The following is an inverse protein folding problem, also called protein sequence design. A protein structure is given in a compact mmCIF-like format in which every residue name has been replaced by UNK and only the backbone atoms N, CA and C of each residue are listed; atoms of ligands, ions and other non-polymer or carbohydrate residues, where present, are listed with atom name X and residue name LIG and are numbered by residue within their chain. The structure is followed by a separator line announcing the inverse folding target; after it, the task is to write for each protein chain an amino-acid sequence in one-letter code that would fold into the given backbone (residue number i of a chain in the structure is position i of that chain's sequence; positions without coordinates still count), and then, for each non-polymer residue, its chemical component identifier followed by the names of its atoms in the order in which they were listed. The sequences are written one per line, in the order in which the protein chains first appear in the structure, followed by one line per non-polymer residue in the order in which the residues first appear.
data_IF_324619954402
#
_entry.id   IF_324619954402
#
_cell.length_a   1.000
_cell.length_b   1.000
_cell.length_c   1.000
_cell.angle_alpha   90.00
_cell.angle_beta   90.00
_cell.angle_gamma   90.00
#
_symmetry.space_group_name_H-M   'P 1'
#
loop_
_entity.id
_entity.type
_entity.pdbx_description
1 polymer ?
#
# COMPACT_ATOMS: atom_id res chain seq x y z
N UNK A 1 20.20 -6.92 51.47
CA UNK A 1 20.94 -5.60 50.49
C UNK A 1 20.36 -4.81 49.70
N UNK A 2 20.38 -4.18 49.43
CA UNK A 2 19.78 -2.20 49.14
C UNK A 2 19.76 -2.74 47.37
N UNK A 3 19.13 -2.06 46.45
CA UNK A 3 18.92 -2.25 44.58
C UNK A 3 20.28 -1.00 44.22
N UNK A 4 20.86 -0.38 45.34
CA UNK A 4 22.17 0.19 44.94
C UNK A 4 23.53 -0.73 45.14
N UNK A 5 23.59 -1.41 46.43
CA UNK A 5 24.34 -2.73 46.13
C UNK A 5 24.44 -3.72 45.66
N UNK A 6 23.00 -4.05 45.47
CA UNK A 6 22.74 -5.21 43.91
C UNK A 6 23.47 -4.66 42.45
N UNK A 7 22.96 -3.70 42.18
CA UNK A 7 23.26 -2.84 41.01
C UNK A 7 24.89 -2.97 40.40
N UNK A 8 25.79 -2.36 42.30
CA UNK A 8 27.04 -2.17 41.74
C UNK A 8 27.90 -3.56 41.70
N UNK A 9 26.60 -4.53 42.18
CA UNK A 9 27.53 -6.03 41.98
C UNK A 9 27.41 -6.72 40.52
N UNK A 10 26.24 -6.16 40.09
CA UNK A 10 25.77 -6.65 38.82
C UNK A 10 26.89 -6.06 37.78
N UNK A 11 27.24 -4.75 38.14
CA UNK A 11 27.90 -3.92 37.25
C UNK A 11 29.40 -4.70 37.18
N UNK A 12 29.83 -4.87 38.31
CA UNK A 12 31.31 -5.56 38.96
C UNK A 12 31.39 -6.84 37.99
N UNK A 13 30.60 -7.51 37.82
CA UNK A 13 30.25 -8.84 37.02
C UNK A 13 30.29 -9.80 37.95
N UNK A 14 29.16 -9.37 39.35
CA UNK A 14 29.60 -10.59 39.69
C UNK A 14 28.35 -11.21 40.12
N UNK A 15 28.15 -12.48 40.13
CA UNK A 15 26.94 -13.35 40.28
C UNK A 15 25.62 -12.50 39.43
N UNK A 16 25.83 -11.93 38.32
CA UNK A 16 25.06 -11.00 37.29
C UNK A 16 23.66 -12.07 37.45
N UNK A 17 23.45 -12.68 37.30
CA UNK A 17 22.31 -13.92 37.16
C UNK A 17 21.25 -13.51 38.31
N UNK A 18 22.23 -14.33 39.62
CA UNK A 18 21.31 -14.12 40.91
C UNK A 18 20.94 -12.84 40.88
N UNK A 19 21.99 -12.12 40.91
CA UNK A 19 21.93 -10.46 41.62
C UNK A 19 20.88 -9.84 40.79
N UNK A 20 20.54 -9.95 39.18
CA UNK A 20 19.50 -9.40 38.71
C UNK A 20 18.29 -10.04 39.01
N UNK A 21 17.84 -11.42 39.50
CA UNK A 21 16.73 -12.04 39.59
C UNK A 21 16.28 -11.34 41.12
N UNK A 22 17.70 -11.41 42.35
CA UNK A 22 16.90 -10.38 43.10
C UNK A 22 17.00 -9.21 43.31
N UNK A 23 17.38 -8.47 42.28
CA UNK A 23 17.08 -7.06 41.62
C UNK A 23 15.90 -6.58 41.16
N UNK A 24 15.12 -7.48 40.54
CA UNK A 24 13.72 -7.91 39.45
C UNK A 24 12.66 -8.49 41.18
N UNK A 25 12.75 -9.30 41.55
CA UNK A 25 11.73 -9.73 42.50
C UNK A 25 11.94 -8.22 43.26
N UNK A 26 12.59 -7.48 43.90
CA UNK A 26 12.66 -6.42 44.99
C UNK A 26 11.58 -5.25 44.50
N UNK A 27 11.73 -4.99 43.05
CA UNK A 27 11.65 -4.05 42.27
C UNK A 27 10.25 -4.42 41.69
N UNK A 28 9.62 -6.10 41.42
CA UNK A 28 8.55 -6.68 40.92
C UNK A 28 7.49 -5.63 40.78
N UNK A 29 6.79 -5.20 42.20
CA UNK A 29 5.89 -4.16 42.63
C UNK A 29 5.98 -3.02 41.79
N UNK A 30 6.84 -2.36 41.87
CA UNK A 30 6.55 -1.14 41.30
C UNK A 30 6.89 -1.39 39.38
N UNK A 31 7.27 -2.42 38.84
CA UNK A 31 7.51 -2.49 37.38
C UNK A 31 6.45 -2.75 36.88
N UNK A 32 5.13 -3.64 37.59
CA UNK A 32 4.20 -4.25 37.19
C UNK A 32 3.17 -2.75 37.71
N UNK A 33 3.21 -1.85 38.89
CA UNK A 33 2.45 -1.02 38.36
C UNK A 33 2.79 0.44 37.10
N UNK A 34 3.78 0.27 36.88
CA UNK A 34 4.01 0.59 35.72
C UNK A 34 3.89 0.21 34.49
N UNK A 35 3.88 -1.04 34.41
CA UNK A 35 3.12 -2.04 33.09
C UNK A 35 1.59 -2.28 33.04
N UNK A 36 1.22 -2.37 33.99
CA UNK A 36 -0.16 -2.66 33.93
C UNK A 36 -0.81 -1.12 33.95
N UNK A 37 -0.28 -0.13 34.14
CA UNK A 37 -0.97 1.34 33.39
C UNK A 37 -1.14 1.42 31.93
N UNK A 38 -0.05 0.60 31.13
CA UNK A 38 0.31 0.32 29.78
C UNK A 38 -0.32 -1.05 28.94
N UNK A 39 -0.80 -2.09 29.71
CA UNK A 39 -1.87 -2.90 29.19
C UNK A 39 -2.76 -2.72 28.42
N UNK A 40 -2.78 -2.66 27.10
CA UNK A 40 -4.00 -2.62 26.43
C UNK A 40 -4.72 -3.73 25.51
N UNK A 41 -5.55 -4.03 24.96
CA UNK A 41 -5.68 -5.61 24.36
C UNK A 41 -5.06 -6.05 23.35
N UNK A 42 -3.79 -5.54 23.34
CA UNK A 42 -3.10 -6.38 21.90
C UNK A 42 -1.32 -6.57 22.76
N UNK A 43 -1.51 -5.70 23.84
CA UNK A 43 -0.08 -6.42 24.99
C UNK A 43 -0.35 -6.96 26.20
N UNK A 44 0.04 -8.03 25.79
CA UNK A 44 0.13 -9.40 26.90
C UNK A 44 0.53 -8.95 28.42
N UNK A 45 0.27 -8.74 29.03
CA UNK A 45 0.58 -8.66 31.06
C UNK A 45 1.91 -8.85 30.94
N UNK A 46 2.44 -10.45 30.54
CA UNK A 46 3.94 -11.24 30.60
C UNK A 46 4.95 -10.60 29.61
N UNK A 47 4.18 -10.17 28.67
CA UNK A 47 4.31 -9.30 27.28
C UNK A 47 5.53 -8.49 28.21
N UNK A 48 4.47 -7.30 28.35
CA UNK A 48 5.05 -6.16 28.79
C UNK A 48 6.32 -6.52 30.19
N UNK A 49 5.71 -7.02 31.18
CA UNK A 49 6.52 -7.60 32.63
C UNK A 49 7.81 -8.33 31.60
N UNK A 50 8.30 -8.55 30.82
CA UNK A 50 9.44 -9.37 30.20
C UNK A 50 10.45 -8.27 29.48
N UNK A 51 9.82 -7.12 28.64
CA UNK A 51 10.21 -6.70 28.36
C UNK A 51 10.32 -4.76 29.48
N UNK A 52 10.12 -5.07 30.52
CA UNK A 52 10.31 -4.06 31.45
C UNK A 52 11.64 -4.94 32.17
N UNK A 53 11.77 -6.17 32.34
CA UNK A 53 12.87 -7.02 32.61
C UNK A 53 14.36 -6.59 32.13
N UNK A 54 13.92 -6.23 30.68
CA UNK A 54 15.23 -5.88 29.92
C UNK A 54 15.61 -4.16 29.95
N UNK A 55 14.43 -3.43 30.23
CA UNK A 55 14.77 -1.97 30.68
C UNK A 55 15.46 -1.93 32.21
N UNK A 56 14.44 -2.56 33.18
CA UNK A 56 15.56 -2.99 34.54
C UNK A 56 17.47 -3.34 34.36
N UNK A 57 17.51 -4.33 33.55
CA UNK A 57 18.73 -4.69 33.37
C UNK A 57 19.43 -3.46 32.91
N UNK A 58 19.26 -3.07 31.81
CA UNK A 58 19.46 -1.62 31.04
C UNK A 58 19.77 -0.68 32.33
N UNK A 59 18.95 -0.23 33.31
CA UNK A 59 18.92 0.51 33.96
C UNK A 59 20.25 0.06 34.92
N UNK A 60 20.32 -0.94 35.54
CA UNK A 60 21.71 -1.85 36.60
C UNK A 60 22.88 -1.48 35.42
N UNK A 61 22.89 -1.46 34.30
CA UNK A 61 24.35 -1.26 33.69
C UNK A 61 24.46 0.26 33.37
N UNK A 62 23.33 1.51 33.28
CA UNK A 62 23.74 2.59 33.03
C UNK A 62 23.55 3.59 34.65
N UNK A 63 23.44 2.80 35.83
CA UNK A 63 23.00 3.83 36.69
C UNK A 63 24.52 4.24 37.56
N UNK A 64 24.82 5.61 37.46
CA UNK A 64 25.85 5.88 38.55
C UNK A 64 25.23 6.64 39.49
N UNK A 65 25.96 6.25 40.70
CA UNK A 65 25.34 6.74 41.73
C UNK A 65 25.50 8.45 42.24
N UNK A 66 27.15 8.00 42.10
CA UNK A 66 27.63 9.30 42.19
C UNK A 66 27.70 10.36 41.22
N UNK A 67 27.37 10.36 39.54
CA UNK A 67 27.10 11.69 38.81
C UNK A 67 25.57 11.57 38.51
N UNK A 68 24.54 10.83 39.17
CA UNK A 68 23.54 11.22 39.50
C UNK A 68 22.34 11.63 40.52
N UNK A 69 23.07 11.48 41.42
CA UNK A 69 22.56 11.95 43.32
C UNK A 69 21.23 11.65 43.21
N UNK A 70 20.55 10.47 42.75
CA UNK A 70 19.31 10.05 42.82
C UNK A 70 19.50 8.60 42.67
N UNK A 71 18.24 8.09 43.96
CA UNK A 71 18.03 6.37 43.72
C UNK A 71 17.41 6.51 42.79
N UNK A 72 18.11 4.53 42.79
CA UNK A 72 18.03 3.85 41.28
C UNK A 72 16.31 3.83 40.87
N UNK A 73 15.42 3.86 41.94
CA UNK A 73 14.26 3.80 41.19
C UNK A 73 13.57 4.80 40.26
N UNK A 74 14.35 6.40 40.40
CA UNK A 74 13.74 7.51 39.98
C UNK A 74 14.30 7.20 38.84
N UNK A 75 15.29 6.42 38.06
CA UNK A 75 16.11 6.61 36.85
C UNK A 75 15.52 5.07 36.35
N UNK A 76 14.83 4.15 36.87
CA UNK A 76 14.75 3.11 36.77
C UNK A 76 12.88 3.15 35.68
N UNK A 77 11.96 4.14 36.52
CA UNK A 77 11.22 4.39 35.55
C UNK A 77 11.06 4.83 33.66
N UNK A 78 12.33 5.08 33.73
CA UNK A 78 12.72 5.85 32.40
C UNK A 78 13.19 4.85 31.41
N UNK A 79 13.77 3.66 32.04
CA UNK A 79 14.51 2.66 31.07
C UNK A 79 13.10 1.91 31.28
N UNK A 80 12.14 1.34 32.17
CA UNK A 80 11.52 0.13 31.71
C UNK A 80 10.03 1.21 30.68
N UNK A 81 10.13 2.72 30.78
CA UNK A 81 9.09 3.32 29.77
C UNK A 81 9.69 3.09 28.31
N UNK A 82 11.31 3.34 28.48
CA UNK A 82 11.83 3.34 26.80
C UNK A 82 11.86 1.93 26.46
N UNK A 83 12.11 0.79 27.21
CA UNK A 83 12.11 -0.79 27.06
C UNK A 83 10.77 -0.95 26.17
N UNK A 84 9.37 -0.59 27.27
CA UNK A 84 8.35 -1.18 26.49
C UNK A 84 7.96 -0.44 24.94
N UNK A 85 8.78 0.84 24.94
CA UNK A 85 8.09 1.39 23.71
C UNK A 85 8.54 1.19 22.90
N UNK A 86 9.96 0.27 22.35
CA UNK A 86 10.30 -0.03 21.29
C UNK A 86 9.62 -1.74 20.97
N UNK A 87 8.43 -1.96 21.21
CA UNK A 87 8.14 -2.90 20.60
C UNK A 87 6.92 -2.77 19.54
N UNK A 88 6.44 -1.66 19.20
CA UNK A 88 5.69 -1.08 18.39
C UNK A 88 6.29 -1.88 16.90
N UNK A 89 5.28 -2.29 16.15
CA UNK A 89 5.21 -2.30 14.82
C UNK A 89 5.51 -1.17 13.89
N UNK A 90 5.74 -0.38 14.33
CA UNK A 90 6.53 0.82 13.77
C UNK A 90 7.55 1.31 13.84
N UNK A 91 8.24 2.01 13.16
CA UNK A 91 9.59 2.99 13.64
C UNK A 91 9.21 4.11 14.63
N UNK A 92 10.33 4.39 15.42
CA UNK A 92 10.36 5.47 16.81
C UNK A 92 9.73 6.22 16.17
N UNK A 93 9.96 6.91 15.06
CA UNK A 93 9.25 7.88 14.49
C UNK A 93 8.14 8.10 14.43
N UNK A 94 7.61 6.75 13.68
CA UNK A 94 5.98 6.67 13.06
C UNK A 94 5.00 6.62 14.34
N UNK A 95 5.46 5.92 15.49
CA UNK A 95 4.81 5.83 16.89
C UNK A 95 5.01 7.44 17.52
N UNK A 96 5.80 8.05 17.52
CA UNK A 96 6.00 9.76 17.49
C UNK A 96 4.48 10.40 17.17
N UNK A 97 4.75 10.34 15.83
CA UNK A 97 3.50 10.70 14.65
C UNK A 97 2.03 10.09 15.21
N UNK A 98 1.82 9.33 15.08
CA UNK A 98 0.60 8.33 15.69
C UNK A 98 0.36 8.73 16.99
N UNK A 99 1.16 9.03 18.12
CA UNK A 99 0.86 9.40 19.88
C UNK A 99 0.68 10.74 19.27
N UNK A 100 0.83 11.66 19.02
CA UNK A 100 0.70 12.64 18.24
C UNK A 100 -0.80 13.32 17.81
N UNK A 101 -0.81 12.75 16.74
CA UNK A 101 -2.16 12.64 16.24
C UNK A 101 -3.30 12.23 16.93
N UNK A 102 -3.71 11.10 17.61
CA UNK A 102 -3.90 11.01 19.09
C UNK A 102 -4.35 11.73 19.80
N UNK A 103 -3.52 12.21 20.51
CA UNK A 103 -3.25 13.40 21.32
C UNK A 103 -3.93 14.75 21.33
N UNK A 104 -3.88 15.12 19.65
CA UNK A 104 -4.36 16.56 19.22
C UNK A 104 -5.62 16.14 19.22
N UNK A 105 -5.86 15.14 18.12
CA UNK A 105 -7.03 14.74 17.84
C UNK A 105 -8.30 14.94 19.10
N UNK A 106 -7.62 14.06 20.54
CA UNK A 106 -8.02 13.80 21.62
C UNK A 106 -8.63 15.21 22.20
N UNK A 107 -7.81 16.01 22.03
CA UNK A 107 -7.80 17.17 22.70
C UNK A 107 -8.34 18.31 22.34
N UNK A 108 -8.25 18.47 21.07
CA UNK A 108 -9.39 18.88 20.18
C UNK A 108 -10.93 18.69 19.88
N UNK A 109 -11.17 17.18 20.61
CA UNK A 109 -12.50 17.02 20.31
C UNK A 109 -12.94 16.98 21.65
N UNK A 110 -12.11 17.08 22.87
CA UNK A 110 -12.72 16.95 24.22
C UNK A 110 -12.98 18.93 24.34
N UNK A 111 -12.16 19.62 23.50
CA UNK A 111 -12.57 21.02 23.87
C UNK A 111 -13.59 21.58 22.75
N UNK A 112 -13.89 20.95 21.75
CA UNK A 112 -14.35 21.75 20.67
C UNK A 112 -15.81 20.76 20.23
N UNK A 113 -16.02 19.52 21.11
CA UNK A 113 -17.05 18.49 20.76
C UNK A 113 -17.17 17.83 19.24
N UNK A 114 -16.21 18.09 18.49
CA UNK A 114 -15.73 17.71 17.11
C UNK A 114 -14.31 17.56 16.60
N UNK A 115 -13.94 16.30 15.77
CA UNK A 115 -12.81 16.25 15.30
C UNK A 115 -12.14 17.05 14.44
N UNK A 116 -10.88 17.67 14.68
CA UNK A 116 -9.88 18.12 13.53
C UNK A 116 -9.92 18.12 12.15
N UNK A 117 -10.14 19.31 11.21
CA UNK A 117 -9.85 18.84 10.02
C UNK A 117 -8.34 18.45 9.56
N UNK A 118 -8.36 18.10 8.06
CA UNK A 118 -6.87 17.38 7.70
C UNK A 118 -6.10 18.60 7.51
N UNK A 119 -6.18 19.66 7.01
CA UNK A 119 -5.96 20.90 7.07
C UNK A 119 -4.98 21.46 8.24
N UNK A 120 -5.93 21.50 9.10
CA UNK A 120 -5.51 21.83 10.39
C UNK A 120 -4.23 20.85 10.98
N UNK A 121 -4.36 19.50 10.79
CA UNK A 121 -3.53 18.76 11.53
C UNK A 121 -1.82 18.21 10.51
N UNK A 122 -2.04 18.86 9.34
CA UNK A 122 -0.97 19.07 8.05
C UNK A 122 -0.15 20.16 9.09
N UNK A 123 -0.65 21.11 9.05
CA UNK A 123 -0.30 22.01 9.66
C UNK A 123 0.37 22.24 11.20
N UNK A 124 -0.67 21.41 12.17
CA UNK A 124 -0.06 21.31 13.60
C UNK A 124 1.52 19.91 13.85
N UNK A 125 0.86 19.03 12.84
CA UNK A 125 1.86 17.99 12.57
C UNK A 125 3.02 18.46 11.45
N UNK A 126 3.09 19.20 10.98
CA UNK A 126 4.11 19.73 9.92
C UNK A 126 4.43 18.77 9.06
N UNK A 127 2.89 17.66 8.38
CA UNK A 127 3.45 16.68 7.71
C UNK A 127 2.61 16.69 6.15
N UNK A 128 2.95 16.97 5.41
CA UNK A 128 2.18 16.77 4.12
C UNK A 128 0.85 16.03 3.86
N UNK A 129 -0.23 16.01 3.06
CA UNK A 129 -1.25 15.39 3.06
C UNK A 129 -0.97 13.70 2.94
N UNK A 130 -0.44 13.40 2.24
CA UNK A 130 0.00 12.17 1.97
C UNK A 130 0.82 11.55 3.27
N UNK A 131 1.68 12.29 3.96
CA UNK A 131 2.02 12.39 4.62
C UNK A 131 0.68 12.10 6.51
N UNK A 132 0.01 12.69 6.30
CA UNK A 132 -1.13 12.65 7.47
C UNK A 132 -2.03 11.47 7.24
N UNK A 133 -2.37 10.98 6.19
CA UNK A 133 -2.76 9.83 5.32
C UNK A 133 -2.32 8.61 5.46
N UNK A 134 -1.30 8.51 5.78
CA UNK A 134 -0.36 7.31 6.32
C UNK A 134 0.00 7.53 7.94
N UNK A 135 -0.01 8.31 8.39
CA UNK A 135 -0.31 8.54 9.96
C UNK A 135 -1.41 8.04 10.50
N UNK A 136 -2.55 8.50 9.90
CA UNK A 136 -4.27 7.86 10.29
C UNK A 136 -3.91 6.76 9.90
N UNK A 137 -3.62 6.02 8.63
CA UNK A 137 -4.02 4.48 8.51
C UNK A 137 -2.93 3.86 9.48
N UNK A 138 -1.91 4.59 9.86
CA UNK A 138 -0.95 3.39 11.11
C UNK A 138 -1.91 3.47 12.15
N UNK A 139 -2.62 4.72 12.40
CA UNK A 139 -3.36 5.12 13.80
C UNK A 139 -4.67 4.32 14.06
N UNK A 140 -4.88 3.75 12.77
CA UNK A 140 -6.47 3.42 12.87
C UNK A 140 -6.34 2.06 12.51
N UNK A 141 -5.11 1.40 12.36
CA UNK A 141 -4.68 0.08 11.68
C UNK A 141 -4.76 -0.63 13.10
N UNK A 142 -6.57 -1.14 13.56
CA UNK A 142 -6.14 -2.09 14.84
C UNK A 142 -6.25 -3.31 13.84
N UNK A 143 -5.33 -4.25 13.66
CA UNK A 143 -5.39 -5.68 12.92
C UNK A 143 -6.08 -6.41 13.88
N UNK A 144 -7.40 -6.17 12.74
CA UNK A 144 -8.79 -6.74 12.82
C UNK A 144 -8.71 -8.37 12.55
N UNK A 145 -8.96 -9.46 13.29
CA UNK A 145 -8.93 -11.03 13.21
C UNK A 145 -9.87 -11.14 11.70
N UNK A 146 -8.93 -12.17 10.87
CA UNK A 146 -10.14 -12.61 9.69
C UNK A 146 -11.15 -13.67 9.76
N UNK A 147 -11.00 -14.05 11.32
CA UNK A 147 -11.63 -15.31 11.76
C UNK A 147 -13.21 -13.76 12.67
N UNK A 148 -13.03 -12.97 12.92
CA UNK A 148 -14.14 -11.76 12.80
C UNK A 148 -15.57 -12.10 12.08
N UNK A 149 -16.78 -12.22 12.95
CA UNK A 149 -18.24 -12.48 12.32
C UNK A 149 -18.01 -11.47 11.94
N UNK A 150 -19.04 -11.61 11.02
CA UNK A 150 -19.78 -10.15 10.87
C UNK A 150 -21.12 -10.22 10.02
N UNK A 151 -22.07 -9.37 10.57
CA UNK A 151 -23.51 -9.39 10.33
C UNK A 151 -24.24 -9.63 11.55
N UNK A 152 -26.19 -9.72 11.57
CA UNK A 152 -26.57 -10.30 12.67
C UNK A 152 -26.55 -11.95 12.98
N UNK A 153 -26.61 -12.52 11.95
CA UNK A 153 -26.75 -14.00 11.85
C UNK A 153 -24.81 -14.53 12.51
N UNK A 154 -23.95 -14.02 12.34
CA UNK A 154 -22.74 -14.37 12.74
C UNK A 154 -22.06 -15.63 12.10
N UNK A 155 -22.76 -15.82 10.79
CA UNK A 155 -22.33 -16.98 10.32
C UNK A 155 -21.24 -16.81 9.28
N UNK A 156 -20.63 -15.66 8.98
CA UNK A 156 -20.26 -15.78 8.08
C UNK A 156 -18.32 -14.46 8.75
N UNK A 157 -17.19 -15.06 8.41
CA UNK A 157 -16.09 -14.10 8.83
C UNK A 157 -15.50 -13.24 7.68
N UNK A 158 -14.92 -12.37 8.67
CA UNK A 158 -14.78 -11.33 7.62
C UNK A 158 -13.61 -11.67 6.79
N UNK A 159 -12.91 -12.98 6.56
CA UNK A 159 -11.99 -13.79 6.16
C UNK A 159 -12.61 -13.88 4.97
N UNK A 160 -13.89 -14.72 4.45
CA UNK A 160 -14.64 -15.06 3.53
C UNK A 160 -15.07 -13.65 2.71
N UNK A 161 -14.83 -12.93 2.99
CA UNK A 161 -15.78 -11.43 2.21
C UNK A 161 -14.40 -10.78 1.94
N UNK A 162 -13.29 -11.28 1.96
CA UNK A 162 -11.87 -10.06 0.86
C UNK A 162 -11.72 -11.17 -0.03
N UNK A 163 -12.14 -10.65 -0.87
CA UNK A 163 -11.40 -10.45 -2.31
C UNK A 163 -10.12 -10.97 -2.66
N UNK A 164 -9.19 -12.38 -3.39
CA UNK A 164 -7.97 -12.19 -3.86
C UNK A 164 -7.51 -11.68 -4.85
N UNK A 165 -7.16 -10.27 -4.53
CA UNK A 165 -6.77 -9.75 -5.78
C UNK A 165 -5.66 -10.30 -6.56
N UNK A 166 -5.07 -10.89 -6.26
CA UNK A 166 -3.77 -11.58 -7.24
C UNK A 166 -4.71 -12.65 -7.96
N UNK A 167 -6.43 -12.85 -8.35
CA UNK A 167 -6.45 -13.67 -9.55
C UNK A 167 -7.03 -12.46 -10.16
N UNK A 168 -5.95 -12.64 -11.53
CA UNK A 168 -6.98 -12.51 -12.68
C UNK A 168 -8.40 -12.98 -13.26
N UNK A 169 -8.79 -12.16 -13.20
CA UNK A 169 -10.69 -12.58 -13.50
C UNK A 169 -10.44 -13.58 -15.29
N UNK A 170 -11.05 -15.05 -14.54
CA UNK A 170 -10.69 -15.86 -16.06
C UNK A 170 -11.59 -15.28 -17.35
N UNK A 171 -12.65 -14.58 -17.54
CA UNK A 171 -13.06 -13.81 -18.53
C UNK A 171 -11.98 -13.25 -19.18
N UNK A 172 -11.12 -12.39 -18.43
CA UNK A 172 -10.01 -11.70 -18.70
C UNK A 172 -8.96 -12.55 -19.25
N UNK A 173 -8.68 -13.59 -18.77
CA UNK A 173 -7.71 -14.23 -19.32
C UNK A 173 -8.02 -15.05 -20.36
N UNK A 174 -9.21 -15.71 -20.43
CA UNK A 174 -9.81 -16.03 -21.95
C UNK A 174 -9.99 -15.31 -22.88
N UNK A 175 -10.44 -14.26 -22.77
CA UNK A 175 -10.08 -12.89 -23.67
C UNK A 175 -8.92 -12.57 -24.42
N UNK A 176 -7.92 -12.65 -23.24
CA UNK A 176 -6.52 -12.20 -24.03
C UNK A 176 -5.89 -13.34 -24.80
N UNK A 177 -6.10 -14.83 -24.17
CA UNK A 177 -5.81 -15.90 -25.18
C UNK A 177 -6.27 -15.82 -26.23
N UNK A 178 -7.78 -15.43 -26.40
CA UNK A 178 -8.62 -15.44 -27.57
C UNK A 178 -8.08 -14.47 -28.54
N UNK A 179 -7.58 -13.22 -28.31
CA UNK A 179 -6.51 -11.72 -28.60
C UNK A 179 -5.65 -12.61 -29.53
N UNK A 180 -4.58 -12.78 -27.96
CA UNK A 180 -3.21 -13.24 -28.96
C UNK A 180 -3.59 -14.63 -29.79
N UNK A 181 -4.20 -15.76 -30.31
CA UNK A 181 -4.75 -16.72 -30.93
C UNK A 181 -4.78 -15.53 -32.57
N UNK A 182 -6.01 -14.78 -32.35
CA UNK A 182 -6.09 -13.74 -33.77
C UNK A 182 -5.08 -12.64 -34.21
N UNK A 183 -4.39 -12.20 -33.20
CA UNK A 183 -3.35 -11.55 -33.38
C UNK A 183 -1.98 -12.12 -34.26
N UNK A 184 -2.14 -13.21 -33.69
CA UNK A 184 -1.09 -14.06 -34.13
C UNK A 184 -1.20 -15.15 -35.72
N UNK A 185 -2.73 -15.42 -35.74
CA UNK A 185 -3.03 -15.67 -37.31
C UNK A 185 -3.00 -14.69 -38.82
N UNK A 186 -3.32 -13.56 -37.79
CA UNK A 186 -3.42 -12.30 -38.48
C UNK A 186 -1.73 -12.03 -39.30
N UNK A 187 -1.03 -11.74 -38.19
CA UNK A 187 0.52 -11.74 -37.96
C UNK A 187 0.90 -12.57 -39.16
N UNK A 188 0.84 -14.12 -38.82
CA UNK A 188 0.99 -15.26 -39.74
C UNK A 188 0.92 -14.92 -41.71
N UNK A 189 -0.26 -14.04 -41.82
CA UNK A 189 -0.91 -13.88 -43.01
C UNK A 189 0.09 -12.75 -43.63
N UNK A 190 0.56 -11.99 -43.11
CA UNK A 190 1.86 -10.94 -43.41
C UNK A 190 2.66 -11.89 -44.49
N UNK A 191 3.83 -10.65 -45.11
CA UNK A 191 4.60 -11.25 -45.58
C UNK A 191 5.87 -11.35 -44.50
N UNK A 192 6.55 -12.67 -44.65
CA UNK A 192 7.78 -12.98 -43.12
C UNK A 192 8.56 -12.08 -43.07
N UNK A 193 9.23 -10.60 -44.01
CA UNK A 193 9.37 -9.62 -43.44
C UNK A 193 8.73 -8.86 -42.85
N UNK A 194 7.44 -8.38 -43.07
CA UNK A 194 6.72 -7.39 -42.36
C UNK A 194 6.15 -8.07 -40.84
N UNK A 195 5.91 -9.57 -40.90
CA UNK A 195 5.70 -10.01 -39.78
C UNK A 195 6.63 -10.08 -38.41
N UNK A 196 8.09 -10.10 -39.05
CA UNK A 196 9.33 -9.72 -38.08
C UNK A 196 9.50 -8.79 -37.76
N UNK A 197 9.53 -7.73 -38.72
CA UNK A 197 9.31 -6.22 -37.89
C UNK A 197 8.60 -5.95 -37.40
N UNK A 198 7.39 -6.64 -37.37
CA UNK A 198 6.41 -5.94 -36.21
C UNK A 198 5.99 -6.75 -35.19
N UNK A 199 7.45 -8.21 -35.06
CA UNK A 199 7.03 -8.87 -33.41
C UNK A 199 7.96 -8.02 -33.07
N UNK A 200 9.35 -7.94 -33.81
CA UNK A 200 10.72 -7.34 -33.37
C UNK A 200 9.86 -5.94 -32.20
N UNK A 201 9.52 -4.92 -33.05
CA UNK A 201 8.73 -3.60 -32.51
C UNK A 201 7.78 -3.77 -31.67
N UNK A 202 6.81 -4.56 -31.53
CA UNK A 202 5.56 -4.59 -30.52
C UNK A 202 5.78 -5.52 -29.69
N UNK A 203 6.46 -7.19 -30.16
CA UNK A 203 6.49 -8.24 -28.88
C UNK A 203 7.46 -8.00 -28.08
N UNK A 204 8.69 -7.38 -28.43
CA UNK A 204 10.23 -7.17 -27.92
C UNK A 204 10.53 -6.05 -27.92
N UNK A 205 9.61 -4.98 -27.77
CA UNK A 205 9.78 -3.73 -27.70
C UNK A 205 11.33 -2.56 -28.04
N UNK A 206 11.50 -3.28 -29.46
CA UNK A 206 13.18 -2.68 -29.84
C UNK A 206 12.77 -1.18 -30.47
N UNK A 207 13.85 -0.90 -30.64
CA UNK A 207 13.85 0.66 -31.32
C UNK A 207 13.90 0.33 -33.44
N UNK A 208 13.25 1.01 -34.53
CA UNK A 208 13.37 0.93 -35.25
C UNK A 208 14.95 0.96 -35.79
N UNK A 209 15.91 1.72 -35.26
CA UNK A 209 17.43 1.63 -35.57
C UNK A 209 18.03 0.58 -34.98
N UNK A 210 17.67 -0.10 -33.99
CA UNK A 210 17.92 -1.80 -33.39
C UNK A 210 17.66 -2.70 -34.70
N UNK A 211 16.11 -3.16 -34.82
CA UNK A 211 15.94 -3.64 -35.94
C UNK A 211 16.98 -3.60 -37.55
N UNK A 212 16.91 -1.85 -37.44
CA UNK A 212 17.79 -1.94 -38.66
C UNK A 212 19.13 -2.69 -38.97
N UNK A 213 19.37 -2.28 -38.03
CA UNK A 213 20.41 -2.94 -37.44
C UNK A 213 21.08 -3.98 -37.67
N UNK A 214 20.24 -5.00 -37.05
CA UNK A 214 20.11 -6.77 -36.96
C UNK A 214 20.05 -7.05 -38.19
N UNK A 215 18.75 -6.03 -38.85
CA UNK A 215 18.37 -7.01 -40.50
C UNK A 215 18.86 -6.22 -41.63
N UNK A 216 20.20 -5.35 -41.43
CA UNK A 216 20.99 -5.05 -42.47
C UNK A 216 20.32 -4.15 -42.98
N UNK A 217 19.48 -3.35 -43.23
CA UNK A 217 18.35 -2.61 -43.35
C UNK A 217 18.49 -1.04 -42.98
N UNK A 218 18.08 0.40 -43.65
CA UNK A 218 17.91 1.30 -43.37
C UNK A 218 16.71 1.80 -42.71
N UNK A 219 16.71 2.45 -41.30
CA UNK A 219 15.75 2.74 -40.31
C UNK A 219 14.97 3.13 -41.18
N UNK A 220 14.71 3.95 -42.02
CA UNK A 220 13.60 4.06 -43.37
C UNK A 220 12.95 2.98 -43.83
N UNK A 221 13.74 1.91 -44.22
CA UNK A 221 13.15 1.36 -44.60
C UNK A 221 12.60 -0.06 -43.86
N UNK A 222 13.02 0.21 -42.50
CA UNK A 222 11.75 -0.32 -41.95
C UNK A 222 10.73 0.18 -41.37
N UNK A 223 10.73 2.03 -40.87
CA UNK A 223 9.52 2.25 -41.19
C UNK A 223 8.54 2.17 -41.96
N UNK A 224 9.25 1.92 -43.40
CA UNK A 224 7.95 1.55 -44.57
C UNK A 224 7.55 0.53 -44.29
N UNK A 225 8.11 -0.33 -43.95
CA UNK A 225 7.48 -2.12 -43.49
C UNK A 225 6.77 -2.00 -42.52
N UNK A 226 7.04 -1.48 -41.69
CA UNK A 226 6.17 -1.44 -40.04
C UNK A 226 4.69 -0.57 -40.96
N UNK A 227 4.93 0.65 -41.56
CA UNK A 227 3.54 1.41 -42.14
C UNK A 227 2.54 0.08 -43.12
N UNK A 228 3.74 -0.27 -43.98
CA UNK A 228 3.07 -1.98 -44.66
C UNK A 228 2.25 -2.82 -44.04
N UNK A 229 2.57 -3.45 -43.18
CA UNK A 229 2.08 -4.70 -41.95
C UNK A 229 1.37 -4.00 -41.57
N UNK A 230 1.43 -2.88 -41.04
CA UNK A 230 0.30 -1.98 -39.85
C UNK A 230 -1.20 -1.63 -41.10
N UNK A 231 -1.17 -1.27 -42.23
CA UNK A 231 -1.92 -0.90 -43.18
C UNK A 231 -2.57 -2.23 -43.63
N UNK A 232 -1.79 -3.61 -43.89
CA UNK A 232 -2.25 -4.94 -44.05
C UNK A 232 -3.47 -5.59 -43.14
N UNK A 233 -2.87 -5.09 -41.52
CA UNK A 233 -3.70 -5.89 -40.38
C UNK A 233 -4.71 -5.28 -40.71
N UNK A 234 -4.83 -3.77 -40.55
CA UNK A 234 -6.14 -3.03 -40.51
C UNK A 234 -7.45 -3.41 -41.91
N UNK A 235 -6.52 -4.21 -42.95
CA UNK A 235 -7.62 -4.69 -44.08
C UNK A 235 -8.27 -6.34 -43.72
N UNK A 236 -7.68 -6.93 -42.37
CA UNK A 236 -8.51 -8.12 -41.96
C UNK A 236 -9.23 -7.61 -41.34
N UNK A 237 -10.58 -8.40 -41.70
CA UNK A 237 -11.72 -8.18 -41.20
C UNK A 237 -11.93 -8.55 -39.65
N UNK A 238 -11.05 -9.70 -39.43
CA UNK A 238 -11.06 -10.25 -38.24
C UNK A 238 -10.11 -9.80 -37.37
N UNK A 239 -9.08 -9.19 -37.70
CA UNK A 239 -8.37 -8.45 -36.85
C UNK A 239 -8.99 -6.73 -36.84
N UNK A 240 -9.72 -6.30 -37.26
CA UNK A 240 -10.57 -5.34 -37.19
C UNK A 240 -11.72 -5.50 -36.43
N UNK A 241 -12.48 -6.51 -36.54
CA UNK A 241 -13.45 -6.82 -35.40
C UNK A 241 -12.93 -7.15 -34.10
N UNK A 242 -12.14 -8.36 -34.00
CA UNK A 242 -11.22 -8.70 -32.76
C UNK A 242 -10.63 -7.25 -31.82
N UNK A 243 -10.04 -6.20 -32.26
CA UNK A 243 -9.62 -4.93 -31.71
C UNK A 243 -10.55 -3.76 -31.66
N UNK A 244 -11.42 -4.18 -31.69
CA UNK A 244 -12.78 -3.12 -31.96
C UNK A 244 -12.74 -2.60 -30.26
N UNK A 245 -13.60 -3.32 -29.43
CA UNK A 245 -13.37 -3.16 -28.39
C UNK A 245 -12.02 -3.08 -27.45
N UNK A 246 -11.08 -3.27 -28.26
CA UNK A 246 -9.76 -3.21 -28.16
C UNK A 246 -9.60 -0.82 -28.02
N UNK A 247 -10.05 -1.02 -29.76
CA UNK A 247 -9.85 0.74 -29.87
C UNK A 247 -10.62 1.40 -28.71
N UNK A 248 -11.65 1.45 -28.56
CA UNK A 248 -12.45 2.37 -27.80
C UNK A 248 -11.19 2.69 -26.07
N UNK A 249 -10.36 1.75 -26.21
CA UNK A 249 -9.66 2.04 -24.87
C UNK A 249 -8.42 2.21 -25.03
N UNK A 250 -8.21 3.59 -26.13
CA UNK A 250 -7.00 4.37 -26.31
C UNK A 250 -7.62 5.57 -26.28
N UNK A 251 -7.24 6.22 -24.75
CA UNK A 251 -7.95 7.33 -24.72
C UNK A 251 -6.42 8.84 -24.58
N UNK A 252 -6.44 8.65 -26.12
CA UNK A 252 -5.82 9.84 -26.93
C UNK A 252 -6.44 10.86 -27.33
N UNK A 253 -7.65 10.65 -27.37
CA UNK A 253 -8.51 12.13 -27.82
C UNK A 253 -8.78 12.24 -26.25
N UNK A 254 -9.19 13.73 -25.97
CA UNK A 254 -9.64 14.80 -24.66
C UNK A 254 -8.34 14.46 -23.63
N UNK A 255 -6.91 14.26 -23.70
CA UNK A 255 -6.51 14.14 -22.52
C UNK A 255 -5.35 15.46 -23.31
N UNK A 256 -5.34 16.58 -21.73
CA UNK A 256 -4.40 17.66 -21.58
C UNK A 256 -4.68 18.47 -21.69
N UNK A 257 -4.73 19.86 -21.44
CA UNK A 257 -5.59 21.97 -21.15
C UNK A 257 -5.69 22.16 -22.39
N UNK A 258 -4.85 21.63 -23.31
CA UNK A 258 -4.92 22.25 -24.67
C UNK A 258 -5.99 21.38 -25.38
N UNK A 259 -6.47 20.68 -25.24
CA UNK A 259 -7.50 19.24 -25.81
C UNK A 259 -8.95 19.81 -25.25
N UNK A 260 -9.17 19.74 -23.93
CA UNK A 260 -10.10 20.31 -23.01
C UNK A 260 -10.77 21.87 -23.63
N UNK A 261 -9.47 23.24 -23.53
CA UNK A 261 -10.35 24.09 -24.40
C UNK A 261 -10.30 23.94 -25.51
N UNK A 262 -10.36 23.09 -26.49
CA UNK A 262 -10.72 22.88 -27.89
C UNK A 262 -12.14 21.97 -28.50
N UNK A 263 -12.30 21.26 -26.78
CA UNK A 263 -13.64 20.30 -26.89
C UNK A 263 -14.25 20.45 -25.76
N UNK A 264 -13.90 21.26 -24.81
CA UNK A 264 -14.87 21.02 -24.04
C UNK A 264 -15.11 20.25 -22.80
N UNK A 265 -14.64 18.90 -23.52
CA UNK A 265 -14.78 17.52 -22.55
C UNK A 265 -13.44 17.42 -22.48
N UNK A 266 -13.61 16.28 -21.27
CA UNK A 266 -12.51 15.76 -20.78
C UNK A 266 -12.22 14.44 -21.10
N UNK A 267 -10.99 13.26 -21.39
CA UNK A 267 -11.05 12.10 -21.35
C UNK A 267 -12.01 11.38 -20.78
N UNK A 268 -12.28 11.56 -19.62
CA UNK A 268 -13.45 10.42 -19.00
C UNK A 268 -15.17 11.11 -19.51
N UNK A 269 -15.41 11.97 -19.45
CA UNK A 269 -16.48 12.63 -19.90
C UNK A 269 -16.78 12.42 -21.56
N UNK A 270 -15.99 12.19 -22.19
CA UNK A 270 -16.22 12.14 -23.73
C UNK A 270 -16.51 10.36 -23.80
N UNK A 271 -15.79 9.44 -23.07
CA UNK A 271 -15.88 7.94 -22.74
C UNK A 271 -17.39 7.84 -21.93
N UNK A 272 -18.16 8.27 -21.43
CA UNK A 272 -18.92 8.36 -21.12
C UNK A 272 -20.11 9.08 -22.11
N UNK A 273 -20.10 9.84 -22.62
CA UNK A 273 -20.96 10.38 -23.98
C UNK A 273 -21.24 9.18 -24.94
N UNK A 274 -19.36 8.48 -25.44
CA UNK A 274 -19.37 7.46 -26.00
C UNK A 274 -20.70 6.13 -25.55
N UNK A 275 -20.29 5.54 -24.52
CA UNK A 275 -21.17 5.13 -23.58
C UNK A 275 -22.57 4.94 -24.26
N UNK A 276 -22.90 6.22 -23.12
CA UNK A 276 -24.57 6.57 -23.34
C UNK A 276 -24.75 6.62 -25.00
N UNK A 277 -24.04 7.41 -26.03
CA UNK A 277 -24.44 7.38 -27.70
C UNK A 277 -25.00 5.71 -28.23
N UNK A 278 -23.87 4.76 -27.56
CA UNK A 278 -24.21 3.44 -28.45
C UNK A 278 -24.98 2.64 -27.24
N UNK A 279 -25.85 3.10 -26.13
CA UNK A 279 -27.05 2.75 -25.42
C UNK A 279 -27.64 3.14 -26.29
N UNK A 280 -27.98 4.51 -26.62
CA UNK A 280 -28.54 5.10 -27.42
C UNK A 280 -28.90 3.94 -28.60
N UNK A 281 -27.80 4.05 -29.32
CA UNK A 281 -27.95 3.42 -30.75
C UNK A 281 -28.71 2.16 -30.66
N UNK A 282 -28.29 1.11 -29.35
CA UNK A 282 -28.74 0.12 -29.58
C UNK A 282 -30.39 0.32 -28.91
N UNK A 283 -30.59 0.95 -27.74
CA UNK A 283 -31.95 1.21 -27.55
C UNK A 283 -32.60 1.43 -28.76
N UNK A 284 -32.80 2.48 -29.88
CA UNK A 284 -33.04 2.66 -31.12
C UNK A 284 -33.01 1.45 -32.09
N UNK A 285 -31.98 0.57 -32.38
CA UNK A 285 -32.29 -0.78 -33.18
C UNK A 285 -33.29 -1.63 -32.61
N UNK A 286 -33.19 -1.73 -31.64
CA UNK A 286 -34.21 -2.55 -30.51
C UNK A 286 -35.49 -2.07 -30.90
N UNK A 287 -36.13 -0.84 -30.48
CA UNK A 287 -37.13 -0.21 -31.10
C UNK A 287 -37.35 -0.75 -32.59
N UNK A 288 -36.24 -0.38 -33.29
CA UNK A 288 -36.72 -0.75 -34.66
C UNK A 288 -36.81 -2.06 -35.05
N UNK A 289 -36.48 -2.89 -34.68
CA UNK A 289 -36.73 -4.04 -34.96
C UNK A 289 -37.74 -4.59 -34.52
N UNK A 290 -38.33 -4.09 -33.14
CA UNK A 290 -39.65 -4.70 -32.57
C UNK A 290 -40.77 -3.62 -33.14
N UNK A 291 -40.79 -2.79 -33.54
CA UNK A 291 -41.46 -2.04 -34.93
C UNK A 291 -41.39 -1.88 -36.62
N UNK A 292 -40.20 -3.42 -36.76
CA UNK A 292 -40.54 -3.43 -38.40
C UNK A 292 -40.20 -2.43 -39.20
N UNK A 293 -39.27 -1.19 -38.78
CA UNK A 293 -39.09 0.16 -39.45
C UNK A 293 -37.41 -0.15 -39.75
#
# INVERSE_FOLDING_TARGET
MTNEELVKLIQNGEYVSENMEQLYMQNKGFIYKIVHNRTDNINELDDLMQQAYFGLYNAALKYNQEEMACSFISILKFYILNSIRDNGNFTVRMNYYVYKYKKIRNDYHQKYDYYPDDDYMCKVLKVGIKGLNYIKQCATASIVSLNTFIGEEDNTELGDIIPDESIENFDVIVEREDLKRIVNSTLSKLSSREEHILRELYYKNRTLESVGNDTGIGRERVRQLKERGLRNLRKDTQFVKATEDYRSYIPTRHIGLNEFKRTGTSSVEWSVMQMERQSIDNTIAEIRAQFGL
#
